data_IF_694928732050
#
_entry.id   IF_694928732050
#
_cell.length_a   1.000
_cell.length_b   1.000
_cell.length_c   1.000
_cell.angle_alpha   90.00
_cell.angle_beta   90.00
_cell.angle_gamma   90.00
#
_symmetry.space_group_name_H-M   'P 1'
#
loop_
_entity.id
_entity.type
_entity.pdbx_description
1 polymer ?
#
# COMPACT_ATOMS: atom_id res chain seq x y z
N UNK A 1 -34.40 8.51 -52.20
CA UNK A 1 -33.24 8.33 -51.60
C UNK A 1 -32.98 9.45 -50.95
N UNK A 2 -33.76 10.04 -49.82
CA UNK A 2 -32.83 11.57 -49.13
C UNK A 2 -31.73 10.91 -48.58
N UNK A 3 -30.47 12.59 -48.83
CA UNK A 3 -29.56 11.82 -48.32
C UNK A 3 -29.29 12.51 -47.14
N UNK A 4 -28.35 11.77 -46.16
CA UNK A 4 -28.31 12.05 -44.50
C UNK A 4 -27.26 13.07 -45.10
N UNK A 5 -28.22 14.03 -44.27
CA UNK A 5 -26.82 15.11 -43.82
C UNK A 5 -26.24 15.39 -42.73
N UNK A 6 -25.02 15.78 -43.11
CA UNK A 6 -23.88 15.58 -41.95
C UNK A 6 -24.02 17.17 -40.57
N UNK A 7 -24.79 17.95 -40.71
CA UNK A 7 -25.28 18.46 -40.23
C UNK A 7 -26.43 17.88 -38.89
N UNK A 8 -26.81 16.64 -38.83
CA UNK A 8 -28.01 15.86 -38.28
C UNK A 8 -26.83 15.04 -37.00
N UNK A 9 -25.51 14.82 -37.42
CA UNK A 9 -24.38 14.54 -36.48
C UNK A 9 -23.85 15.43 -35.15
N UNK A 10 -23.89 16.57 -35.96
CA UNK A 10 -23.14 17.94 -35.03
C UNK A 10 -23.71 17.99 -34.15
N UNK A 11 -25.17 18.18 -33.76
CA UNK A 11 -25.71 18.50 -33.21
C UNK A 11 -26.20 17.30 -32.10
N UNK A 12 -25.39 16.32 -32.40
CA UNK A 12 -25.48 15.16 -31.36
C UNK A 12 -23.95 14.77 -30.73
N UNK A 13 -23.15 16.09 -31.05
CA UNK A 13 -21.99 16.15 -30.31
C UNK A 13 -22.02 17.13 -29.23
N UNK A 14 -23.41 17.61 -28.15
CA UNK A 14 -23.03 17.97 -27.13
C UNK A 14 -22.25 17.24 -26.44
N UNK A 15 -21.19 18.31 -25.69
CA UNK A 15 -19.80 18.31 -24.88
C UNK A 15 -20.78 17.38 -23.64
N UNK A 16 -20.90 16.58 -23.39
CA UNK A 16 -21.07 15.53 -22.23
C UNK A 16 -19.99 15.37 -21.45
N UNK A 17 -19.59 16.47 -20.53
CA UNK A 17 -18.78 15.86 -19.75
C UNK A 17 -18.65 14.58 -18.99
N UNK A 18 -17.69 13.90 -19.38
CA UNK A 18 -17.25 12.22 -18.85
C UNK A 18 -17.83 12.26 -17.31
N UNK A 19 -19.17 11.67 -16.99
CA UNK A 19 -19.60 11.59 -15.44
C UNK A 19 -18.97 9.92 -15.42
N UNK A 20 -18.34 9.83 -14.38
CA UNK A 20 -17.89 8.26 -14.09
C UNK A 20 -19.17 7.88 -12.99
N UNK A 21 -19.86 7.25 -14.12
CA UNK A 21 -21.28 6.02 -13.85
C UNK A 21 -20.67 5.33 -12.46
N UNK A 22 -21.12 5.83 -10.96
CA UNK A 22 -20.69 5.57 -10.14
C UNK A 22 -22.16 4.38 -9.59
N UNK A 23 -22.01 3.50 -10.34
CA UNK A 23 -22.74 2.04 -9.49
C UNK A 23 -22.29 2.05 -8.47
N UNK A 24 -22.97 2.49 -7.37
CA UNK A 24 -22.99 2.11 -5.83
C UNK A 24 -24.17 0.20 -5.86
N UNK A 25 -22.49 -0.73 -6.31
CA UNK A 25 -23.31 -2.16 -5.63
C UNK A 25 -23.31 -2.06 -4.52
N UNK A 26 -24.30 -2.44 -3.65
CA UNK A 26 -24.88 -2.02 -2.03
C UNK A 26 -24.41 -4.00 -1.67
N UNK A 27 -23.37 -4.40 -1.48
CA UNK A 27 -22.43 -5.30 -0.47
C UNK A 27 -22.68 -5.78 0.44
N UNK A 28 -23.90 -6.60 0.55
CA UNK A 28 -24.70 -6.73 1.72
C UNK A 28 -23.64 -7.84 2.25
N UNK A 29 -23.23 -7.66 3.72
CA UNK A 29 -22.61 -8.92 3.99
C UNK A 29 -23.57 -10.35 4.38
N UNK A 30 -22.66 -11.24 3.91
CA UNK A 30 -22.79 -12.75 3.52
C UNK A 30 -24.02 -12.68 4.72
N UNK A 31 -25.51 -13.44 4.73
CA UNK A 31 -26.14 -13.55 5.71
C UNK A 31 -25.22 -14.90 6.35
N UNK A 32 -25.39 -14.58 8.00
CA UNK A 32 -24.61 -15.27 8.90
C UNK A 32 -25.27 -17.11 9.16
N UNK A 33 -25.40 -17.65 8.34
CA UNK A 33 -26.63 -18.44 8.37
C UNK A 33 -25.99 -19.68 9.26
N UNK A 34 -27.06 -20.41 10.09
CA UNK A 34 -27.26 -21.72 11.23
C UNK A 34 -26.54 -22.53 10.10
N UNK A 35 -25.82 -23.58 10.66
CA UNK A 35 -25.84 -24.72 9.80
C UNK A 35 -26.95 -25.58 9.14
N UNK A 36 -27.82 -25.82 10.10
CA UNK A 36 -29.48 -26.01 9.73
C UNK A 36 -29.49 -25.33 8.60
N UNK A 37 -29.43 -24.08 8.50
CA UNK A 37 -30.40 -23.34 7.70
C UNK A 37 -29.59 -23.65 5.77
N UNK A 38 -27.92 -23.49 6.00
CA UNK A 38 -27.21 -23.82 4.96
C UNK A 38 -27.71 -25.16 4.54
N UNK A 39 -27.84 -26.73 4.90
CA UNK A 39 -28.67 -27.89 4.74
C UNK A 39 -30.34 -27.56 4.47
N UNK A 40 -30.90 -26.66 4.75
CA UNK A 40 -32.04 -26.82 4.12
C UNK A 40 -32.30 -25.58 2.99
N UNK A 41 -31.32 -24.60 3.10
CA UNK A 41 -31.10 -23.81 1.60
C UNK A 41 -30.40 -24.48 0.57
N UNK A 42 -29.40 -25.72 0.85
CA UNK A 42 -29.03 -26.72 -0.17
C UNK A 42 -30.02 -27.61 -0.71
N UNK A 43 -31.37 -28.27 0.08
CA UNK A 43 -31.89 -28.89 -0.14
C UNK A 43 -32.82 -27.99 -1.15
N UNK A 44 -33.38 -26.95 -0.66
CA UNK A 44 -34.15 -26.28 -1.78
C UNK A 44 -33.21 -26.05 -3.42
N UNK A 45 -32.26 -26.20 -3.01
CA UNK A 45 -31.42 -25.46 -4.64
C UNK A 45 -31.54 -27.12 -4.92
N UNK A 46 -31.05 -28.40 -4.70
CA UNK A 46 -31.31 -29.40 -5.27
C UNK A 46 -32.66 -29.93 -5.63
N UNK A 47 -33.40 -29.52 -5.15
CA UNK A 47 -35.02 -29.55 -5.17
C UNK A 47 -35.35 -29.01 -6.70
N UNK A 48 -34.50 -27.86 -6.70
CA UNK A 48 -34.96 -26.65 -8.15
C UNK A 48 -36.36 -25.50 -7.33
N UNK A 49 -36.34 -25.85 -6.63
CA UNK A 49 -37.51 -24.75 -5.69
C UNK A 49 -36.61 -23.44 -5.58
N UNK A 50 -35.30 -23.58 -5.65
CA UNK A 50 -34.96 -21.95 -5.21
C UNK A 50 -33.78 -21.88 -6.88
N UNK A 51 -34.06 -21.05 -7.57
CA UNK A 51 -33.08 -20.73 -8.42
C UNK A 51 -31.72 -20.15 -8.11
N UNK A 52 -31.07 -20.66 -8.84
CA UNK A 52 -29.02 -20.33 -8.32
C UNK A 52 -28.81 -18.87 -9.04
N UNK A 53 -28.46 -18.49 -7.99
CA UNK A 53 -27.90 -16.95 -8.62
C UNK A 53 -26.76 -17.26 -9.71
N UNK A 54 -27.22 -16.58 -10.78
CA UNK A 54 -26.16 -16.54 -12.12
C UNK A 54 -24.38 -16.30 -11.59
N UNK A 55 -23.48 -17.06 -11.32
CA UNK A 55 -22.36 -16.89 -11.54
C UNK A 55 -21.87 -15.63 -12.03
N UNK A 56 -21.47 -14.65 -11.32
CA UNK A 56 -20.32 -13.35 -11.73
C UNK A 56 -19.17 -13.66 -13.04
N UNK A 57 -19.52 -13.45 -14.19
CA UNK A 57 -18.81 -13.55 -15.26
C UNK A 57 -17.68 -12.87 -15.20
N UNK A 58 -17.36 -12.38 -13.86
CA UNK A 58 -16.11 -11.41 -13.26
C UNK A 58 -14.64 -12.36 -13.83
N UNK A 59 -14.57 -13.47 -13.83
CA UNK A 59 -13.66 -14.47 -13.83
C UNK A 59 -13.67 -14.68 -15.52
N UNK A 60 -14.60 -14.58 -16.52
CA UNK A 60 -14.56 -14.36 -18.03
C UNK A 60 -13.54 -12.98 -18.45
N UNK A 61 -13.65 -12.32 -17.98
CA UNK A 61 -12.97 -10.60 -18.05
C UNK A 61 -11.78 -10.49 -17.15
N UNK A 62 -11.36 -11.72 -16.35
CA UNK A 62 -10.42 -10.83 -15.28
C UNK A 62 -9.23 -10.51 -15.89
N UNK A 63 -8.89 -10.94 -16.73
CA UNK A 63 -7.43 -10.62 -17.71
C UNK A 63 -7.59 -9.67 -18.34
N UNK A 64 -8.77 -9.02 -18.95
CA UNK A 64 -8.82 -8.16 -19.82
C UNK A 64 -9.23 -6.58 -18.96
N UNK A 65 -9.72 -6.74 -17.25
CA UNK A 65 -9.99 -6.34 -16.55
C UNK A 65 -8.32 -5.44 -16.23
N UNK A 66 -7.87 -6.47 -15.99
CA UNK A 66 -6.34 -6.24 -15.82
C UNK A 66 -5.89 -5.42 -16.93
N UNK A 67 -5.44 -6.15 -18.04
CA UNK A 67 -4.98 -5.39 -19.14
C UNK A 67 -5.37 -3.96 -19.51
N UNK A 68 -6.66 -3.88 -18.93
CA UNK A 68 -7.07 -2.41 -19.18
C UNK A 68 -6.64 -1.36 -18.12
N UNK A 69 -6.53 -2.08 -16.35
CA UNK A 69 -5.86 -1.15 -15.87
C UNK A 69 -4.86 -1.00 -16.19
N UNK A 70 -3.82 -1.94 -16.62
CA UNK A 70 -2.56 -1.32 -17.04
C UNK A 70 -2.58 -0.51 -17.85
N UNK A 71 -3.07 -0.46 -19.12
CA UNK A 71 -2.80 0.64 -19.98
C UNK A 71 -3.73 2.02 -19.57
N UNK A 72 -4.46 1.99 -18.60
CA UNK A 72 -4.94 3.15 -17.85
C UNK A 72 -4.00 3.62 -17.07
N UNK A 73 -3.23 2.67 -16.27
CA UNK A 73 -2.23 3.36 -15.76
C UNK A 73 -0.61 3.93 -16.64
N UNK A 74 -0.24 3.38 -17.52
CA UNK A 74 0.60 3.46 -18.98
C UNK A 74 -0.08 4.91 -19.54
N UNK A 75 -1.45 4.94 -20.12
CA UNK A 75 -1.80 6.15 -20.52
C UNK A 75 -1.72 7.55 -19.45
N UNK A 76 -2.12 6.88 -18.34
CA UNK A 76 -1.65 7.93 -17.22
C UNK A 76 -0.58 9.27 -16.86
N UNK A 77 0.47 8.21 -16.78
CA UNK A 77 2.08 8.57 -16.98
C UNK A 77 2.22 9.05 -18.19
N UNK A 78 2.27 8.96 -19.31
CA UNK A 78 2.04 9.23 -20.49
C UNK A 78 1.91 11.30 -20.11
N UNK A 79 0.46 11.28 -20.09
CA UNK A 79 0.01 12.30 -20.05
C UNK A 79 0.13 13.14 -18.53
N UNK A 80 0.55 12.94 -17.82
CA UNK A 80 1.00 13.33 -16.37
C UNK A 80 2.33 13.80 -16.60
N UNK A 81 3.27 13.07 -17.50
CA UNK A 81 4.49 13.53 -17.73
C UNK A 81 4.63 14.40 -18.96
N UNK A 82 3.61 14.91 -19.82
CA UNK A 82 3.66 15.34 -21.40
C UNK A 82 4.27 14.90 -22.37
N UNK A 83 4.26 13.53 -22.12
CA UNK A 83 5.35 12.77 -23.50
C UNK A 83 4.82 12.36 -24.44
N UNK A 84 5.15 12.93 -25.06
CA UNK A 84 5.20 12.68 -26.60
C UNK A 84 6.19 11.69 -27.48
N UNK A 85 7.71 12.24 -26.90
CA UNK A 85 8.60 11.27 -27.45
C UNK A 85 9.49 9.97 -26.70
N UNK A 86 9.79 8.86 -27.47
CA UNK A 86 10.53 8.17 -26.74
C UNK A 86 12.06 8.60 -26.14
N UNK A 87 12.28 9.50 -26.44
CA UNK A 87 13.65 10.52 -25.52
C UNK A 87 12.89 10.97 -24.73
N UNK A 88 12.08 11.60 -24.37
CA UNK A 88 11.37 12.27 -23.08
C UNK A 88 10.97 11.02 -22.55
N UNK A 89 10.60 9.79 -22.65
CA UNK A 89 10.57 8.77 -21.71
C UNK A 89 11.68 8.46 -21.06
N UNK A 90 12.54 8.47 -21.48
CA UNK A 90 14.13 8.11 -21.45
C UNK A 90 14.57 8.97 -20.33
N UNK A 91 14.69 10.79 -20.33
CA UNK A 91 14.75 11.92 -19.41
C UNK A 91 13.83 11.48 -18.32
N UNK A 92 12.18 11.03 -18.11
CA UNK A 92 11.80 11.20 -17.28
C UNK A 92 11.54 10.07 -16.55
N UNK A 93 12.30 8.86 -16.92
CA UNK A 93 12.69 7.80 -16.46
C UNK A 93 14.29 8.12 -15.44
N UNK A 94 15.06 8.56 -15.96
CA UNK A 94 16.07 8.90 -15.61
C UNK A 94 15.74 10.04 -14.27
N UNK A 95 15.16 11.00 -14.83
CA UNK A 95 14.43 12.03 -13.60
C UNK A 95 13.97 11.05 -11.94
N UNK A 96 12.83 10.10 -12.42
CA UNK A 96 12.63 9.37 -11.76
C UNK A 96 13.24 8.30 -10.41
N UNK A 97 14.44 7.83 -10.96
CA UNK A 97 15.63 7.21 -10.75
C UNK A 97 16.41 8.10 -9.56
N UNK A 98 16.63 9.25 -10.26
CA UNK A 98 17.56 10.49 -9.33
C UNK A 98 16.71 10.62 -7.90
N UNK A 99 15.26 10.70 -8.55
CA UNK A 99 14.17 11.09 -7.17
C UNK A 99 13.93 9.75 -6.35
N UNK A 100 14.18 8.67 -7.16
CA UNK A 100 14.01 7.18 -5.87
C UNK A 100 15.07 7.57 -5.12
N UNK A 101 16.47 7.66 -5.82
CA UNK A 101 17.65 7.58 -4.45
C UNK A 101 17.62 8.68 -3.89
N UNK A 102 16.82 10.26 -3.89
CA UNK A 102 17.03 11.02 -3.17
C UNK A 102 16.32 10.87 -1.95
N UNK A 103 15.06 10.13 -2.50
CA UNK A 103 14.11 9.99 -1.40
C UNK A 103 14.40 8.47 -0.27
N UNK A 104 15.40 7.69 -1.19
CA UNK A 104 15.81 6.68 -0.49
C UNK A 104 16.88 7.04 0.39
N UNK A 105 17.80 8.01 0.16
CA UNK A 105 18.49 8.99 1.32
C UNK A 105 18.06 9.74 2.28
N UNK A 106 17.08 10.44 1.58
CA UNK A 106 15.88 10.95 2.95
C UNK A 106 15.48 10.08 3.56
N UNK A 107 14.97 9.24 3.77
CA UNK A 107 14.57 7.79 4.28
C UNK A 107 15.79 7.14 5.40
N UNK A 108 16.87 7.54 4.53
CA UNK A 108 18.25 6.87 5.48
C UNK A 108 18.76 7.96 6.46
N UNK A 109 18.79 8.86 6.03
CA UNK A 109 18.82 10.33 6.94
C UNK A 109 18.26 10.46 8.13
N UNK A 110 17.00 10.42 8.00
CA UNK A 110 15.36 10.17 9.09
C UNK A 110 15.74 8.82 9.72
N UNK A 111 16.34 7.78 9.47
CA UNK A 111 16.77 6.49 9.95
C UNK A 111 17.66 6.76 11.44
N UNK A 112 18.93 7.25 10.67
CA UNK A 112 19.67 7.44 11.39
C UNK A 112 20.11 8.46 12.19
N UNK A 113 19.07 9.42 11.98
CA UNK A 113 18.46 10.62 13.06
C UNK A 113 17.87 9.70 14.39
N UNK A 114 17.10 9.57 13.39
CA UNK A 114 15.87 8.18 14.83
C UNK A 114 17.32 7.28 15.55
N UNK A 115 18.21 7.33 15.07
CA UNK A 115 18.86 5.99 15.73
C UNK A 115 19.68 6.79 16.59
N UNK A 116 20.35 8.03 16.54
CA UNK A 116 21.14 9.10 17.84
C UNK A 116 20.41 9.16 18.87
N UNK A 117 18.86 9.43 18.64
CA UNK A 117 17.58 9.53 20.04
C UNK A 117 17.48 8.33 20.76
N UNK A 118 18.15 7.03 20.31
CA UNK A 118 17.76 5.65 20.69
C UNK A 118 17.85 5.64 22.07
N UNK A 119 18.74 6.08 22.64
CA UNK A 119 19.40 6.26 24.11
C UNK A 119 17.70 6.84 24.68
N UNK A 120 17.20 7.89 24.65
CA UNK A 120 16.10 8.88 24.45
C UNK A 120 14.86 7.98 24.44
N UNK A 121 14.82 7.66 23.87
CA UNK A 121 13.79 6.81 23.53
C UNK A 121 13.46 4.92 24.56
N UNK A 122 15.07 4.81 24.98
CA UNK A 122 15.24 3.45 25.70
C UNK A 122 14.66 3.95 27.17
N UNK A 123 15.51 5.00 27.64
CA UNK A 123 15.21 5.48 28.53
C UNK A 123 13.32 6.08 29.14
N UNK A 124 12.62 6.10 28.00
CA UNK A 124 11.00 6.86 28.01
C UNK A 124 11.09 5.75 28.00
N UNK A 125 11.00 4.56 27.05
CA UNK A 125 10.35 2.83 27.09
C UNK A 125 10.50 2.37 28.91
N UNK A 126 11.91 2.15 29.76
CA UNK A 126 12.07 2.04 30.35
C UNK A 126 11.06 2.65 31.46
N UNK A 127 11.21 4.11 31.84
CA UNK A 127 10.15 4.86 32.64
C UNK A 127 8.61 4.35 32.51
N UNK A 128 8.21 4.04 30.97
CA UNK A 128 6.93 3.95 30.92
C UNK A 128 6.84 2.25 31.76
N UNK A 129 7.26 0.85 31.64
CA UNK A 129 7.15 0.02 32.40
C UNK A 129 7.17 0.43 33.70
N UNK A 130 7.80 1.44 34.48
CA UNK A 130 7.94 1.60 35.90
C UNK A 130 6.91 2.24 36.44
N UNK A 131 5.97 3.05 35.12
CA UNK A 131 4.83 3.84 35.36
C UNK A 131 3.77 3.24 36.36
N UNK A 132 3.31 2.09 36.55
CA UNK A 132 2.35 1.48 37.36
C UNK A 132 2.85 1.37 38.92
N UNK A 133 4.02 0.95 38.97
CA UNK A 133 4.70 0.80 40.14
C UNK A 133 4.97 2.94 40.59
N UNK A 134 5.41 3.56 40.27
CA UNK A 134 5.25 5.18 40.63
C UNK A 134 3.87 5.28 40.57
N UNK A 135 3.01 5.10 39.99
CA UNK A 135 1.73 5.79 40.17
C UNK A 135 1.23 4.56 41.69
N UNK A 136 0.96 3.88 42.08
CA UNK A 136 1.22 2.73 43.64
C UNK A 136 1.57 3.49 44.42
N UNK A 137 3.25 3.77 44.42
CA UNK A 137 3.86 4.82 45.57
C UNK A 137 3.36 5.74 45.43
N UNK A 138 3.21 6.80 44.32
CA UNK A 138 2.22 8.23 45.05
C UNK A 138 1.20 8.08 45.33
N UNK A 139 0.38 6.91 45.15
CA UNK A 139 -1.09 6.56 46.41
C UNK A 139 -0.63 6.69 47.64
N UNK A 140 0.55 6.25 47.83
CA UNK A 140 1.07 5.91 49.35
C UNK A 140 1.14 4.73 49.54
N UNK A 141 1.88 3.66 48.77
CA UNK A 141 2.49 2.62 48.89
C UNK A 141 3.53 2.44 48.88
N UNK A 142 4.03 2.35 50.25
CA UNK A 142 5.88 2.09 50.38
C UNK A 142 6.47 0.90 49.82
N UNK A 143 5.24 -0.21 49.41
CA UNK A 143 5.97 -0.98 48.99
C UNK A 143 7.33 -0.93 47.29
N UNK A 144 6.44 -0.10 46.82
CA UNK A 144 7.43 0.30 45.34
C UNK A 144 8.46 1.58 45.53
N UNK A 145 9.05 1.58 46.72
CA UNK A 145 10.04 2.78 46.98
C UNK A 145 11.32 2.17 46.10
N UNK A 146 11.81 1.06 45.70
CA UNK A 146 12.90 1.55 44.75
C UNK A 146 12.70 1.60 43.47
N UNK A 147 11.50 1.01 43.08
CA UNK A 147 10.85 1.60 41.57
C UNK A 147 10.46 2.84 41.84
N UNK A 148 10.54 3.80 42.46
CA UNK A 148 9.97 5.35 42.38
C UNK A 148 11.76 5.52 42.35
N UNK A 149 13.05 5.45 43.43
CA UNK A 149 13.98 5.92 43.15
C UNK A 149 14.51 5.86 41.67
N UNK A 150 14.35 4.26 41.25
CA UNK A 150 15.06 3.89 39.96
C UNK A 150 14.12 5.18 38.76
N UNK A 151 13.15 5.55 39.09
CA UNK A 151 11.98 6.31 38.32
C UNK A 151 12.85 7.83 38.34
N UNK A 152 12.85 7.99 38.93
CA UNK A 152 13.71 9.97 39.87
C UNK A 152 14.87 10.09 38.98
N UNK A 153 15.89 8.67 39.33
CA UNK A 153 17.16 8.27 38.27
C UNK A 153 17.43 8.42 37.14
N UNK A 154 16.10 7.63 36.23
CA UNK A 154 15.88 8.41 34.96
C UNK A 154 15.19 9.68 34.48
N UNK A 155 14.54 10.11 35.38
CA UNK A 155 13.92 11.10 34.95
C UNK A 155 14.98 12.32 35.22
N UNK A 156 15.87 12.31 35.91
CA UNK A 156 16.97 13.35 36.13
C UNK A 156 18.33 12.79 35.24
N UNK A 157 18.41 11.79 34.63
CA UNK A 157 19.20 11.67 33.21
C UNK A 157 18.51 12.04 32.07
N UNK A 158 17.20 12.20 32.09
CA UNK A 158 16.47 13.02 31.08
C UNK A 158 16.82 14.00 30.92
N UNK A 159 16.28 15.10 31.91
CA UNK A 159 16.95 16.27 32.66
C UNK A 159 18.19 16.56 32.25
N UNK A 160 19.17 15.61 32.68
CA UNK A 160 20.51 15.96 32.04
C UNK A 160 20.94 16.22 30.72
N UNK A 161 20.29 15.45 29.85
CA UNK A 161 20.48 15.04 28.34
C UNK A 161 19.36 16.51 27.45
N UNK A 162 18.53 16.82 28.87
CA UNK A 162 17.77 18.60 28.43
C UNK A 162 16.68 18.31 28.07
N UNK A 163 15.53 16.93 27.94
CA UNK A 163 14.33 16.79 27.81
C UNK A 163 13.38 16.21 28.91
N UNK A 164 12.45 16.58 28.27
CA UNK A 164 10.95 15.91 29.18
C UNK A 164 10.72 14.75 28.65
N UNK A 165 10.02 14.01 29.40
CA UNK A 165 9.48 12.68 28.98
C UNK A 165 8.12 13.05 27.74
N UNK A 166 7.15 14.27 27.91
CA UNK A 166 6.21 14.28 26.78
C UNK A 166 7.04 15.01 25.57
N UNK A 167 8.62 15.48 25.73
CA UNK A 167 9.10 16.23 24.44
C UNK A 167 9.83 15.09 23.82
N UNK A 168 10.40 13.84 24.30
CA UNK A 168 10.98 12.59 23.88
C UNK A 168 9.64 11.75 22.97
N UNK A 169 8.66 11.74 24.10
CA UNK A 169 7.04 10.92 23.15
C UNK A 169 6.98 12.06 21.55
N UNK A 170 6.80 12.97 21.58
CA UNK A 170 6.60 14.32 20.85
C UNK A 170 7.78 13.80 19.37
N UNK A 171 8.89 13.97 20.10
CA UNK A 171 9.67 13.34 19.33
C UNK A 171 10.05 11.91 18.60
N UNK A 172 9.59 11.33 19.58
CA UNK A 172 9.10 9.48 18.74
C UNK A 172 7.99 9.46 17.24
N UNK A 173 6.96 10.55 18.28
CA UNK A 173 5.86 10.20 16.85
C UNK A 173 6.56 11.43 15.76
N UNK A 174 7.11 12.42 16.00
CA UNK A 174 7.39 13.10 14.76
C UNK A 174 8.97 11.72 13.73
N UNK A 175 9.48 11.28 14.33
CA UNK A 175 10.47 10.23 13.46
C UNK A 175 9.61 9.15 12.92
N UNK A 176 8.40 8.80 13.66
CA UNK A 176 7.26 7.84 13.16
C UNK A 176 6.62 8.23 11.65
N UNK A 177 6.06 9.64 11.68
CA UNK A 177 5.37 10.29 11.01
C UNK A 177 6.21 10.59 9.65
N UNK A 178 7.75 11.91 9.65
CA UNK A 178 8.58 11.46 8.57
C UNK A 178 8.87 10.02 8.02
N UNK A 179 8.77 9.22 8.79
CA UNK A 179 9.34 8.26 8.01
C UNK A 179 8.30 7.66 7.34
N UNK A 180 7.03 7.50 7.83
CA UNK A 180 5.84 7.11 6.69
C UNK A 180 6.11 8.09 5.99
N UNK A 181 5.82 9.23 6.01
CA UNK A 181 5.87 10.16 5.04
C UNK A 181 6.96 10.10 3.60
N UNK A 182 8.52 9.19 3.73
CA UNK A 182 9.61 9.23 3.45
C UNK A 182 9.45 7.86 2.24
N UNK A 183 8.48 6.60 3.50
CA UNK A 183 7.78 5.89 2.57
C UNK A 183 7.19 5.82 1.70
N UNK A 184 6.19 6.56 1.90
CA UNK A 184 5.01 6.52 0.84
C UNK A 184 5.10 7.82 -0.34
N UNK A 185 6.37 8.75 0.11
CA UNK A 185 7.29 9.05 -1.26
C UNK A 185 7.68 7.78 -2.41
N UNK A 186 8.54 7.20 -1.19
CA UNK A 186 9.59 5.89 -1.93
C UNK A 186 8.47 5.18 -2.77
N UNK A 187 7.47 5.12 -1.91
CA UNK A 187 6.40 3.99 -2.55
C UNK A 187 5.96 4.53 -4.48
N UNK A 188 5.39 6.22 -4.19
CA UNK A 188 4.87 6.32 -5.43
C UNK A 188 6.13 6.60 -6.37
N UNK A 189 6.95 7.19 -5.96
CA UNK A 189 8.29 7.27 -7.58
C UNK A 189 8.40 5.86 -7.60
N UNK A 190 8.44 4.92 -6.81
CA UNK A 190 8.91 3.33 -7.50
C UNK A 190 7.62 2.90 -8.28
N UNK A 191 6.32 2.88 -8.63
CA UNK A 191 5.35 2.96 -8.96
C UNK A 191 5.50 3.58 -10.45
N UNK A 192 5.57 4.66 -10.13
CA UNK A 192 5.51 6.00 -11.49
C UNK A 192 7.12 4.92 -12.30
N UNK A 193 8.13 4.86 -11.66
CA UNK A 193 9.25 4.84 -12.06
C UNK A 193 9.04 2.87 -12.88
N UNK A 194 8.09 2.82 -12.40
CA UNK A 194 7.84 0.66 -12.81
C UNK A 194 7.14 0.75 -14.14
N UNK A 195 5.98 1.88 -13.98
CA UNK A 195 5.52 2.31 -15.49
C UNK A 195 5.87 2.61 -16.28
N UNK A 196 7.05 3.77 -16.07
CA UNK A 196 7.73 4.40 -17.27
C UNK A 196 8.92 2.59 -17.92
N UNK A 197 9.06 2.25 -16.77
CA UNK A 197 10.22 1.18 -17.59
C UNK A 197 9.04 -0.23 -18.25
N UNK A 198 7.78 -0.36 -17.59
CA UNK A 198 7.03 -1.45 -18.22
C UNK A 198 6.95 -0.67 -19.46
N UNK A 199 6.58 0.57 -19.98
CA UNK A 199 6.17 1.31 -21.73
C UNK A 199 7.49 1.08 -22.11
N UNK A 200 8.61 1.81 -21.94
CA UNK A 200 10.03 1.50 -22.29
C UNK A 200 10.24 -0.36 -22.73
N UNK A 201 10.23 -1.02 -22.18
CA UNK A 201 9.92 -2.15 -22.24
C UNK A 201 9.46 -2.76 -23.46
N UNK A 202 8.08 -2.30 -23.56
CA UNK A 202 7.07 -2.48 -24.76
C UNK A 202 7.48 -1.77 -25.70
N UNK A 203 7.93 -0.99 -25.80
CA UNK A 203 8.55 0.29 -27.13
C UNK A 203 9.74 -0.76 -27.66
N UNK A 204 10.91 -1.68 -26.99
CA UNK A 204 11.87 -2.18 -27.56
C UNK A 204 11.24 -3.50 -28.25
N UNK A 205 11.31 -3.92 -29.31
CA UNK A 205 10.92 -5.26 -29.70
C UNK A 205 11.59 -6.58 -29.35
N UNK A 206 10.62 -7.20 -29.15
CA UNK A 206 11.40 -8.71 -28.52
C UNK A 206 12.63 -9.00 -28.96
N UNK A 207 13.39 -8.85 -30.15
CA UNK A 207 14.33 -8.99 -31.07
C UNK A 207 15.23 -8.93 -29.67
N UNK A 208 15.64 -8.16 -28.87
CA UNK A 208 16.63 -8.26 -27.46
C UNK A 208 16.46 -8.52 -26.49
N UNK A 209 15.93 -9.99 -26.47
CA UNK A 209 15.31 -10.64 -25.05
C UNK A 209 16.45 -11.50 -24.86
N UNK A 210 17.79 -10.87 -24.34
CA UNK A 210 18.36 -11.29 -23.63
C UNK A 210 17.98 -12.50 -22.69
N UNK A 211 18.61 -14.15 -23.09
CA UNK A 211 17.31 -15.33 -22.45
C UNK A 211 17.68 -15.59 -21.61
N UNK A 212 18.03 -14.70 -20.16
CA UNK A 212 18.35 -15.11 -18.87
C UNK A 212 16.85 -15.09 -17.88
N UNK A 213 15.66 -14.63 -18.58
CA UNK A 213 14.26 -14.75 -17.82
C UNK A 213 13.67 -15.74 -17.64
N UNK A 214 14.03 -16.98 -18.04
CA UNK A 214 13.75 -18.17 -17.98
C UNK A 214 13.61 -19.51 -17.39
N UNK A 215 15.37 -18.92 -16.64
CA UNK A 215 15.99 -20.19 -15.75
C UNK A 215 16.17 -19.87 -13.66
N UNK A 216 15.38 -18.47 -13.90
CA UNK A 216 15.52 -18.40 -12.38
C UNK A 216 14.25 -18.81 -11.67
N UNK A 217 12.88 -19.27 -12.71
CA UNK A 217 11.08 -19.95 -12.16
C UNK A 217 11.27 -21.45 -12.24
N UNK A 218 12.88 -21.93 -12.65
CA UNK A 218 12.91 -23.41 -12.45
C UNK A 218 12.93 -23.58 -11.22
N UNK A 219 14.00 -23.01 -10.97
CA UNK A 219 14.91 -23.36 -9.41
C UNK A 219 14.05 -23.39 -8.05
N UNK A 220 13.06 -21.95 -8.23
CA UNK A 220 12.08 -22.13 -7.11
C UNK A 220 11.38 -22.56 -6.73
N UNK A 221 10.54 -23.87 -7.52
CA UNK A 221 9.66 -24.50 -8.10
C UNK A 221 10.21 -26.09 -7.58
N UNK A 222 11.32 -26.74 -7.40
CA UNK A 222 11.84 -27.75 -6.87
C UNK A 222 11.66 -28.23 -5.12
N UNK A 223 11.53 -27.06 -3.80
CA UNK A 223 11.47 -27.10 -3.28
C UNK A 223 9.97 -26.91 -2.43
N UNK A 224 9.12 -27.28 -3.14
CA UNK A 224 7.73 -27.67 -3.31
C UNK A 224 7.59 -28.88 -2.31
N UNK A 225 7.86 -29.45 -1.31
CA UNK A 225 7.64 -30.72 -1.04
C UNK A 225 6.00 -31.17 -1.14
N UNK A 226 5.91 -32.17 -1.49
CA UNK A 226 4.14 -32.57 -2.18
C UNK A 226 4.16 -33.06 -0.75
N UNK A 227 3.09 -32.65 0.15
CA UNK A 227 2.46 -33.36 1.61
C UNK A 227 1.78 -34.97 0.77
N UNK A 228 1.94 -35.88 1.99
CA UNK A 228 1.18 -36.95 1.64
C UNK A 228 -0.24 -37.10 1.89
N UNK A 229 -1.09 -37.57 0.91
CA UNK A 229 -2.26 -37.72 1.24
C UNK A 229 -3.04 -38.86 2.12
N UNK A 230 -4.12 -38.59 2.48
CA UNK A 230 -4.39 -39.44 3.82
C UNK A 230 -6.08 -40.23 2.85
#
# INVERSE_FOLDING_TARGET
>A
IEKEDISFYREQQKEVQPVLCKCKVRRYRRAKMSGLQKRYYAKLYRIGKLKKKPYSQVWKYKDDIRKMHKLQEEYLFLVNHDIHSAEELVSVISSLTDKRKEVSAEKSRIYKARERSRELFDIADDMKELEPAEKSFLQGDKFFTDEHLQWETLKQKLLSQGYSLEEVEALRKHYKEEYSKACAKERAVFKELNIGKSIWKSLIPDSVSDGKDAQYNKETIRDRKEQPER
#
